data_IF_445270469734
#
_entry.id   IF_445270469734
#
_cell.length_a   1.000
_cell.length_b   1.000
_cell.length_c   1.000
_cell.angle_alpha   90.00
_cell.angle_beta   90.00
_cell.angle_gamma   90.00
#
_symmetry.space_group_name_H-M   'P 1'
#
loop_
_entity.id
_entity.type
_entity.pdbx_description
1 polymer ?
#
# COMPACT_ATOMS: atom_id res chain seq x y z
N UNK A 1 14.67 -24.80 72.39
CA UNK A 1 14.01 -25.02 71.76
C UNK A 1 13.00 -24.55 71.11
N UNK A 2 13.02 -22.96 70.21
CA UNK A 2 11.45 -22.11 70.29
C UNK A 2 11.68 -21.98 68.87
N UNK A 3 10.74 -22.90 68.04
CA UNK A 3 10.39 -22.40 67.03
C UNK A 3 9.78 -21.03 66.21
N UNK A 4 9.95 -20.74 65.96
CA UNK A 4 9.77 -19.10 65.14
C UNK A 4 9.28 -19.53 63.96
N UNK A 5 8.14 -19.55 63.31
CA UNK A 5 7.42 -19.59 62.34
C UNK A 5 7.60 -18.28 61.41
N UNK A 6 7.99 -18.41 60.24
CA UNK A 6 7.71 -16.83 59.66
C UNK A 6 6.48 -16.90 58.40
N UNK A 7 5.42 -16.44 58.69
CA UNK A 7 4.40 -16.22 57.69
C UNK A 7 4.61 -14.79 56.40
N UNK A 8 4.72 -15.72 55.87
CA UNK A 8 5.03 -15.58 54.17
C UNK A 8 3.36 -14.94 53.79
N UNK A 9 2.76 -13.30 53.59
CA UNK A 9 1.82 -12.62 53.31
C UNK A 9 2.56 -13.02 51.63
N UNK A 10 1.87 -13.71 51.31
CA UNK A 10 1.37 -13.25 49.46
C UNK A 10 1.01 -11.97 49.04
N UNK A 11 1.36 -10.77 48.18
CA UNK A 11 1.33 -9.59 48.06
C UNK A 11 0.52 -10.66 46.21
N UNK A 12 -1.00 -10.45 46.36
CA UNK A 12 -2.05 -10.85 45.17
C UNK A 12 -1.38 -9.03 44.56
N UNK A 13 -0.60 -9.01 43.07
CA UNK A 13 -0.39 -8.23 42.40
C UNK A 13 -1.82 -7.54 42.20
N UNK A 14 -2.29 -6.57 41.86
CA UNK A 14 -3.53 -5.77 41.06
C UNK A 14 -2.93 -5.71 39.50
N UNK A 15 -4.32 -6.56 38.68
CA UNK A 15 -4.22 -6.65 37.24
C UNK A 15 -3.91 -5.43 36.55
N UNK A 16 -2.52 -5.47 35.69
CA UNK A 16 -2.24 -4.34 35.35
C UNK A 16 -3.53 -3.87 34.37
N UNK A 17 -3.88 -2.45 34.52
CA UNK A 17 -5.01 -1.49 33.63
C UNK A 17 -4.09 -1.63 32.04
N UNK A 18 -4.78 -2.07 31.27
CA UNK A 18 -4.66 -1.86 30.04
C UNK A 18 -3.93 -0.45 29.79
N UNK A 19 -3.17 0.09 29.14
CA UNK A 19 -3.37 1.74 28.89
C UNK A 19 -4.31 2.08 27.83
N UNK A 20 -4.50 3.23 27.78
CA UNK A 20 -5.58 3.84 26.98
C UNK A 20 -4.67 3.53 25.42
N UNK A 21 -5.69 3.05 24.71
CA UNK A 21 -4.94 3.59 23.04
C UNK A 21 -5.07 4.74 23.00
N UNK A 22 -3.67 5.26 22.12
CA UNK A 22 -3.21 6.67 22.18
C UNK A 22 -3.93 6.95 20.64
N UNK A 23 -4.26 6.47 19.88
CA UNK A 23 -4.49 6.51 18.53
C UNK A 23 -6.11 5.90 18.08
N UNK A 24 -7.14 6.54 19.05
CA UNK A 24 -8.26 6.94 19.37
C UNK A 24 -9.60 8.01 18.74
N UNK A 25 -8.27 9.48 17.83
CA UNK A 25 -8.43 10.35 17.26
C UNK A 25 -9.57 10.13 16.05
N UNK A 26 -9.99 11.08 15.42
CA UNK A 26 -10.48 11.11 14.13
C UNK A 26 -10.56 12.88 13.53
N UNK A 27 -10.56 12.94 12.83
CA UNK A 27 -10.34 14.44 11.85
C UNK A 27 -10.71 14.07 10.42
N UNK A 28 -11.32 15.58 10.17
CA UNK A 28 -11.84 15.37 8.23
C UNK A 28 -10.95 15.57 7.81
N UNK A 29 -10.60 15.51 6.44
CA UNK A 29 -9.49 16.09 5.19
C UNK A 29 -10.32 15.58 4.15
N UNK A 30 -9.46 16.25 2.93
CA UNK A 30 -9.77 16.37 1.90
C UNK A 30 -8.91 15.62 1.17
N UNK A 31 -9.05 14.88 -0.10
CA UNK A 31 -8.72 13.68 -0.61
C UNK A 31 -8.84 13.71 -2.10
N UNK A 32 -7.73 13.07 -2.69
CA UNK A 32 -8.54 12.35 -4.16
C UNK A 32 -8.48 10.64 -3.87
N UNK A 33 -9.99 10.30 -4.20
CA UNK A 33 -9.86 8.84 -4.30
C UNK A 33 -10.53 8.22 -5.66
N UNK A 34 -9.22 7.03 -6.23
CA UNK A 34 -7.81 7.34 -5.71
C UNK A 34 -7.11 8.31 -6.42
N UNK A 35 -7.66 8.59 -7.89
CA UNK A 35 -6.94 9.83 -8.35
C UNK A 35 -7.95 10.96 -8.90
N UNK A 36 -7.77 11.63 -9.31
CA UNK A 36 -8.77 12.61 -10.29
C UNK A 36 -9.49 12.21 -11.85
N UNK A 37 -8.12 11.35 -12.19
CA UNK A 37 -7.86 10.94 -13.86
C UNK A 37 -9.30 9.95 -13.38
N UNK A 38 -9.26 9.00 -12.60
CA UNK A 38 -10.01 7.71 -12.36
C UNK A 38 -11.53 8.26 -12.03
N UNK A 39 -11.79 9.26 -10.96
CA UNK A 39 -13.04 9.57 -10.53
C UNK A 39 -13.65 10.60 -11.52
N UNK A 40 -12.81 11.45 -12.35
CA UNK A 40 -13.55 12.03 -13.65
C UNK A 40 -13.88 11.55 -14.33
N UNK A 41 -13.10 10.10 -14.94
CA UNK A 41 -13.06 9.93 -16.30
C UNK A 41 -12.45 10.92 -17.44
N UNK A 42 -11.48 11.55 -17.09
CA UNK A 42 -10.43 12.01 -18.08
C UNK A 42 -9.53 11.88 -18.07
N UNK A 43 -8.86 11.35 -19.44
CA UNK A 43 -7.71 11.34 -19.49
C UNK A 43 -6.96 12.34 -20.10
N UNK A 44 -7.68 13.65 -20.05
CA UNK A 44 -6.96 14.56 -20.78
C UNK A 44 -6.54 15.80 -19.95
N UNK A 45 -6.44 15.37 -18.33
CA UNK A 45 -5.97 16.25 -17.17
C UNK A 45 -4.31 16.21 -17.45
N UNK A 46 -3.97 17.35 -16.79
CA UNK A 46 -2.71 17.59 -16.98
C UNK A 46 -1.98 18.10 -15.62
N UNK A 47 -1.03 18.31 -15.21
CA UNK A 47 -0.30 18.71 -13.83
C UNK A 47 -0.74 19.97 -13.45
N UNK A 48 -0.41 20.52 -14.71
CA UNK A 48 -0.55 22.19 -14.62
C UNK A 48 0.07 23.09 -13.44
N UNK A 49 1.00 22.41 -13.31
CA UNK A 49 2.05 22.93 -12.08
C UNK A 49 1.19 23.29 -10.84
N UNK A 50 0.51 22.25 -10.07
CA UNK A 50 0.07 21.95 -8.93
C UNK A 50 -1.45 23.08 -9.04
N UNK A 51 -1.83 24.23 -10.25
CA UNK A 51 -2.98 24.94 -10.26
C UNK A 51 -4.05 23.73 -10.20
N UNK A 52 -5.03 24.59 -8.58
CA UNK A 52 -6.25 23.80 -8.59
C UNK A 52 -7.17 24.78 -9.41
N UNK A 53 -7.12 24.10 -10.83
CA UNK A 53 -8.36 24.34 -11.77
C UNK A 53 -9.84 23.68 -11.03
N UNK A 54 -10.59 24.41 -12.00
CA UNK A 54 -11.91 23.85 -11.95
C UNK A 54 -12.71 22.78 -12.01
N UNK A 55 -11.39 21.84 -12.73
CA UNK A 55 -11.97 20.43 -13.36
C UNK A 55 -11.76 19.82 -12.16
N UNK A 56 -10.98 19.96 -11.08
CA UNK A 56 -10.67 19.21 -10.20
C UNK A 56 -11.73 18.94 -9.11
N UNK A 57 -12.17 19.92 -8.90
CA UNK A 57 -13.20 20.32 -8.13
C UNK A 57 -14.74 19.10 -7.72
N UNK A 58 -14.89 18.67 -8.53
CA UNK A 58 -15.67 17.62 -8.69
C UNK A 58 -14.89 16.10 -8.35
N UNK A 59 -13.49 16.01 -8.28
CA UNK A 59 -12.43 15.00 -7.88
C UNK A 59 -12.40 15.14 -6.03
N UNK A 60 -12.24 16.30 -5.91
CA UNK A 60 -12.11 15.96 -4.14
C UNK A 60 -13.34 15.42 -2.85
N UNK A 61 -12.82 14.66 -2.15
CA UNK A 61 -13.51 13.62 -1.51
C UNK A 61 -13.10 14.33 0.35
N UNK A 62 -14.41 14.54 1.06
CA UNK A 62 -13.73 14.94 2.75
C UNK A 62 -14.01 13.19 2.99
N UNK A 63 -13.09 13.02 3.88
CA UNK A 63 -12.73 12.20 4.64
C UNK A 63 -13.12 12.11 5.90
N UNK A 64 -13.17 11.10 6.32
CA UNK A 64 -12.67 10.86 7.71
C UNK A 64 -11.37 9.93 8.06
N UNK A 65 -10.48 10.95 8.73
CA UNK A 65 -9.45 10.26 8.66
C UNK A 65 -9.01 9.82 10.36
N UNK A 66 -8.54 8.12 10.24
CA UNK A 66 -8.85 7.49 11.76
C UNK A 66 -7.26 7.24 12.28
N UNK A 67 -7.76 6.67 13.69
CA UNK A 67 -6.23 6.20 14.39
C UNK A 67 -5.48 7.41 14.42
N UNK A 68 -5.74 8.57 14.72
CA UNK A 68 -4.58 9.97 14.85
C UNK A 68 -4.55 9.45 16.22
N UNK A 69 -3.10 10.19 16.60
CA UNK A 69 -3.09 10.80 18.47
C UNK A 69 -3.24 11.72 19.07
N UNK A 70 -4.53 12.25 18.34
CA UNK A 70 -5.04 13.49 18.44
C UNK A 70 -4.04 14.85 19.21
N UNK A 71 -2.97 14.69 18.53
CA UNK A 71 -2.12 15.89 18.64
C UNK A 71 -2.44 17.03 17.63
N UNK A 72 -3.34 16.95 16.54
CA UNK A 72 -3.81 17.74 15.24
C UNK A 72 -3.09 17.86 14.19
N UNK A 73 -1.56 17.19 14.91
CA UNK A 73 -0.80 16.74 13.39
C UNK A 73 -1.66 15.15 12.66
N UNK A 74 -0.80 15.01 11.53
CA UNK A 74 -1.24 13.61 10.55
C UNK A 74 0.15 12.74 11.86
N UNK A 75 -0.15 12.58 12.90
CA UNK A 75 0.76 11.70 13.61
C UNK A 75 -0.60 10.36 13.77
N UNK A 76 -0.43 8.88 13.44
CA UNK A 76 -1.31 7.95 13.56
C UNK A 76 -0.65 6.56 13.91
N UNK A 77 -1.48 5.66 14.44
CA UNK A 77 -1.11 4.02 14.71
C UNK A 77 -0.24 3.51 13.42
N UNK A 78 -0.30 4.17 12.33
CA UNK A 78 0.23 3.06 11.54
C UNK A 78 1.16 3.93 10.35
N UNK A 79 0.86 5.36 10.71
CA UNK A 79 1.78 6.57 9.56
C UNK A 79 1.74 7.77 10.80
N UNK A 80 3.06 8.18 10.35
CA UNK A 80 3.23 9.57 11.24
C UNK A 80 3.91 10.23 9.89
N UNK A 81 3.39 10.71 9.52
CA UNK A 81 4.06 12.46 8.10
C UNK A 81 5.26 13.33 8.80
N UNK A 82 5.58 13.42 8.22
CA UNK A 82 7.00 13.91 8.11
C UNK A 82 7.22 15.41 7.47
N UNK A 83 6.72 15.79 7.37
CA UNK A 83 7.16 16.53 6.55
C UNK A 83 8.60 17.67 6.17
N UNK A 84 8.90 17.34 5.07
CA UNK A 84 10.44 17.64 5.00
C UNK A 84 10.89 19.11 4.27
N UNK A 85 9.73 19.45 3.57
CA UNK A 85 9.79 20.83 3.32
C UNK A 85 8.03 21.61 3.27
N UNK A 86 7.93 22.42 2.85
CA UNK A 86 6.63 23.49 3.24
C UNK A 86 6.35 23.01 4.77
N UNK A 87 4.94 23.42 4.78
CA UNK A 87 4.35 24.04 5.80
C UNK A 87 3.85 22.40 6.91
N UNK A 88 3.60 21.62 7.51
CA UNK A 88 3.22 20.83 8.23
C UNK A 88 1.37 20.99 8.22
N UNK A 89 0.88 19.84 7.59
CA UNK A 89 -0.41 20.18 7.75
C UNK A 89 -1.04 20.08 9.35
N UNK A 90 -2.20 20.69 9.61
CA UNK A 90 -2.28 20.66 11.51
C UNK A 90 -3.75 20.98 11.13
N UNK A 91 -4.66 20.44 12.31
CA UNK A 91 -5.65 20.36 12.44
C UNK A 91 -6.58 21.57 13.42
N UNK A 92 -7.30 22.25 12.60
CA UNK A 92 -8.29 23.32 13.49
C UNK A 92 -9.45 22.82 13.73
N UNK A 93 -9.74 22.39 15.26
CA UNK A 93 -11.17 22.23 15.50
C UNK A 93 -12.05 21.07 15.20
N UNK A 94 -10.79 19.96 15.19
CA UNK A 94 -11.45 18.88 14.80
C UNK A 94 -11.42 18.43 13.36
N UNK A 95 -10.80 19.17 12.56
CA UNK A 95 -10.59 18.81 11.02
C UNK A 95 -9.24 19.79 10.52
N UNK A 96 -8.74 19.28 9.33
CA UNK A 96 -7.95 19.51 8.66
C UNK A 96 -8.74 20.83 7.61
N UNK A 97 -7.92 21.66 7.84
CA UNK A 97 -8.36 22.65 6.50
C UNK A 97 -8.64 21.85 5.14
N UNK A 98 -9.49 22.55 4.11
CA UNK A 98 -9.67 21.85 2.87
C UNK A 98 -8.53 22.54 2.07
N UNK A 99 -7.34 21.72 2.06
CA UNK A 99 -6.07 21.51 1.60
C UNK A 99 -6.40 20.89 0.15
N UNK A 100 -6.45 21.40 -0.75
CA UNK A 100 -5.92 21.21 -2.23
C UNK A 100 -4.95 20.75 -3.03
N UNK A 101 -4.81 20.48 -4.39
CA UNK A 101 -3.45 20.03 -4.70
C UNK A 101 -2.75 21.43 -5.10
N UNK A 102 -3.02 22.64 -4.59
CA UNK A 102 -1.84 23.67 -4.59
C UNK A 102 -1.43 23.98 -3.59
N UNK A 103 -1.88 23.12 -2.65
CA UNK A 103 -0.89 23.18 -1.33
C UNK A 103 -0.50 21.96 -0.40
N UNK A 104 1.07 21.64 -0.71
CA UNK A 104 1.81 20.76 0.07
C UNK A 104 0.65 19.84 0.96
N UNK A 105 0.21 20.55 2.09
CA UNK A 105 -0.51 19.69 3.31
C UNK A 105 -1.71 19.14 2.45
N UNK A 106 -2.34 18.73 1.15
CA UNK A 106 -2.78 17.94 0.28
C UNK A 106 -2.57 16.85 0.57
N UNK A 107 -1.17 16.77 -0.28
CA UNK A 107 -0.72 15.20 -0.24
C UNK A 107 -0.30 14.87 1.27
N UNK A 108 0.41 15.52 1.82
CA UNK A 108 0.20 15.16 3.40
C UNK A 108 -0.78 14.17 4.09
N UNK A 109 -2.18 14.49 3.51
CA UNK A 109 -3.28 14.25 4.28
C UNK A 109 -3.83 13.17 2.94
N UNK A 110 -3.44 12.74 1.58
CA UNK A 110 -3.70 11.82 0.92
C UNK A 110 -2.82 10.95 1.67
N UNK A 111 -1.24 11.21 1.68
CA UNK A 111 -0.73 10.16 2.38
C UNK A 111 -0.67 9.43 3.24
N UNK A 112 -1.16 10.32 4.33
CA UNK A 112 -1.69 9.40 5.55
C UNK A 112 -3.07 8.52 5.54
N UNK A 113 -3.91 9.07 5.05
CA UNK A 113 -4.99 8.54 4.42
C UNK A 113 -5.23 6.89 3.49
N UNK A 114 -4.27 7.69 2.92
CA UNK A 114 -4.24 6.28 1.58
C UNK A 114 -3.02 5.12 2.31
N UNK A 115 -2.09 4.91 3.36
CA UNK A 115 -1.13 4.29 3.97
C UNK A 115 -2.28 3.89 4.99
N UNK A 116 -2.94 4.22 5.69
CA UNK A 116 -4.13 4.39 6.99
C UNK A 116 -5.11 2.97 6.36
N UNK A 117 -5.77 3.51 5.49
CA UNK A 117 -6.63 3.10 4.40
C UNK A 117 -6.33 1.13 3.68
N UNK A 118 -4.67 1.32 3.24
CA UNK A 118 -4.49 0.05 2.62
C UNK A 118 -4.07 -1.23 4.13
N UNK A 119 -3.16 -0.18 5.39
CA UNK A 119 -3.49 -1.52 6.06
C UNK A 119 -4.86 -1.54 6.82
N UNK A 120 -5.99 -0.91 6.95
CA UNK A 120 -7.02 -1.35 7.37
C UNK A 120 -7.49 -2.11 6.12
N UNK A 121 -7.28 -2.11 4.55
CA UNK A 121 -7.63 -3.42 4.11
C UNK A 121 -6.82 -4.92 4.49
N UNK A 122 -5.65 -4.93 4.41
CA UNK A 122 -4.62 -5.75 4.96
C UNK A 122 -5.89 -6.45 6.39
N UNK A 123 -5.93 -5.72 7.62
CA UNK A 123 -6.63 -6.08 8.71
C UNK A 123 -8.06 -6.79 8.56
N UNK A 124 -8.93 -6.27 7.40
CA UNK A 124 -10.03 -6.31 6.79
C UNK A 124 -10.19 -8.05 6.30
N UNK A 125 -8.69 -8.57 5.60
CA UNK A 125 -8.58 -9.48 5.06
C UNK A 125 -8.19 -10.26 6.53
N UNK A 126 -8.45 -10.26 7.33
CA UNK A 126 -7.57 -11.13 8.94
C UNK A 126 -6.24 -10.99 9.66
N UNK A 127 -5.43 -9.96 9.04
CA UNK A 127 -4.30 -10.25 9.58
C UNK A 127 -4.06 -9.33 10.83
N UNK A 128 -3.27 -9.65 11.65
CA UNK A 128 -3.76 -9.32 12.65
C UNK A 128 -5.47 -9.64 13.83
N UNK A 129 -5.95 -10.30 13.65
CA UNK A 129 -7.04 -11.29 14.12
C UNK A 129 -6.85 -12.25 13.89
N UNK A 130 -7.70 -12.95 13.25
CA UNK A 130 -7.56 -14.45 12.85
C UNK A 130 -6.48 -14.84 12.31
N UNK A 131 -5.80 -13.93 11.70
CA UNK A 131 -4.34 -14.50 10.79
C UNK A 131 -2.94 -13.59 11.48
N UNK A 132 -1.54 -13.88 11.41
CA UNK A 132 -0.44 -13.44 11.78
C UNK A 132 -0.60 -11.64 11.37
N UNK A 133 -0.30 -11.05 12.43
CA UNK A 133 -0.09 -9.57 11.68
C UNK A 133 0.67 -9.23 10.84
N UNK A 134 0.53 -8.13 9.99
CA UNK A 134 1.67 -7.98 8.97
C UNK A 134 1.37 -6.18 8.69
N UNK A 135 2.71 -5.97 8.58
CA UNK A 135 3.22 -4.03 8.70
C UNK A 135 2.27 -3.78 9.60
N UNK A 136 2.03 -4.18 10.98
CA UNK A 136 1.64 -3.66 12.28
C UNK A 136 2.47 -2.39 12.51
N UNK A 137 3.43 -2.05 12.00
CA UNK A 137 3.93 -0.87 12.84
C UNK A 137 4.01 0.77 12.17
N UNK A 138 4.18 1.66 12.98
CA UNK A 138 4.14 3.04 12.53
C UNK A 138 5.52 3.05 11.68
N UNK A 139 4.81 3.56 10.07
CA UNK A 139 6.26 3.94 9.39
C UNK A 139 5.88 5.59 9.62
N UNK A 140 7.44 5.93 9.13
CA UNK A 140 7.00 8.00 8.71
C UNK A 140 6.99 7.63 7.38
N UNK A 141 6.35 8.43 7.18
CA UNK A 141 5.79 8.95 5.38
C UNK A 141 6.29 10.58 5.39
N UNK A 142 7.34 10.43 4.27
CA UNK A 142 8.07 12.19 3.61
C UNK A 142 7.75 12.24 3.11
N UNK A 143 7.00 13.39 2.92
CA UNK A 143 6.47 14.02 1.66
C UNK A 143 7.34 15.16 1.21
N UNK A 144 7.51 15.46 -0.03
CA UNK A 144 8.98 17.12 -0.48
C UNK A 144 9.90 16.23 -0.52
N UNK A 145 10.93 15.24 -0.34
CA UNK A 145 12.45 15.14 -0.30
C UNK A 145 12.80 14.63 -1.25
N UNK A 146 12.02 15.02 -2.41
CA UNK A 146 12.78 14.35 -4.06
C UNK A 146 12.17 15.61 -5.14
N UNK A 147 12.77 16.28 -5.67
CA UNK A 147 12.84 16.98 -6.80
C UNK A 147 12.84 16.20 -7.95
N UNK A 148 12.24 14.64 -8.47
CA UNK A 148 12.39 14.07 -9.17
C UNK A 148 10.75 13.62 -9.51
N UNK A 149 10.71 12.85 -10.07
CA UNK A 149 9.65 11.82 -10.59
C UNK A 149 9.83 10.68 -10.12
N UNK A 150 9.86 10.03 -8.52
CA UNK A 150 11.26 8.94 -7.82
C UNK A 150 10.35 8.82 -6.57
N UNK A 151 9.66 7.79 -6.39
CA UNK A 151 9.25 7.41 -5.34
C UNK A 151 10.49 6.29 -4.85
N UNK A 152 10.48 6.36 -3.53
CA UNK A 152 11.22 5.00 -3.30
C UNK A 152 11.20 4.39 -0.95
N UNK A 153 11.17 3.44 -1.04
CA UNK A 153 11.04 2.75 0.39
C UNK A 153 12.82 3.00 0.75
N UNK A 154 13.55 3.73 0.98
CA UNK A 154 14.97 3.67 1.53
C UNK A 154 15.27 2.38 2.88
N UNK A 155 16.35 2.32 2.56
CA UNK A 155 17.52 1.41 3.10
C UNK A 155 17.26 1.14 4.59
N UNK A 156 16.41 2.64 5.22
CA UNK A 156 16.12 2.60 6.80
C UNK A 156 14.97 2.42 7.40
N UNK A 157 14.55 1.52 6.88
CA UNK A 157 13.09 0.35 6.96
C UNK A 157 11.89 1.24 7.66
N UNK A 158 11.76 2.51 7.42
CA UNK A 158 10.10 2.91 7.70
C UNK A 158 9.61 4.34 7.10
N UNK A 159 10.81 4.46 5.93
CA UNK A 159 10.52 5.97 5.24
C UNK A 159 9.72 5.49 3.89
N UNK A 160 8.68 6.01 3.27
CA UNK A 160 8.22 6.01 2.17
C UNK A 160 8.41 8.27 1.66
N UNK A 161 9.08 7.81 0.45
CA UNK A 161 9.91 9.21 -0.08
C UNK A 161 9.03 9.33 -1.13
N UNK A 162 7.91 10.94 -1.25
CA UNK A 162 7.05 10.91 -2.80
C UNK A 162 8.04 11.84 -3.52
N UNK A 163 7.90 11.49 -4.69
CA UNK A 163 8.47 12.74 -6.02
C UNK A 163 7.85 13.68 -5.71
N UNK A 164 8.49 14.26 -6.69
CA UNK A 164 7.45 15.67 -7.54
C UNK A 164 6.96 16.09 -9.13
N UNK A 165 8.18 14.95 -9.64
CA UNK A 165 7.86 14.91 -10.79
C UNK A 165 6.77 15.20 -11.67
N UNK A 166 6.30 16.15 -13.04
CA UNK A 166 5.47 16.02 -12.83
C UNK A 166 4.04 15.97 -12.26
N UNK A 167 3.46 14.97 -12.30
CA UNK A 167 2.35 15.16 -11.58
C UNK A 167 2.94 14.94 -9.76
N UNK A 168 2.63 15.47 -8.82
CA UNK A 168 3.27 15.03 -7.62
C UNK A 168 2.86 13.88 -6.82
N UNK A 169 3.50 12.94 -6.98
CA UNK A 169 3.17 11.41 -6.27
C UNK A 169 2.12 11.24 -5.19
N UNK A 170 2.45 11.83 -4.40
CA UNK A 170 1.45 11.98 -3.05
C UNK A 170 -0.15 12.25 -3.67
N UNK A 171 -0.40 12.63 -4.66
CA UNK A 171 -1.71 13.30 -5.55
C UNK A 171 -2.39 11.89 -5.75
N UNK A 172 -2.03 11.24 -6.25
CA UNK A 172 -2.01 9.55 -6.54
C UNK A 172 -1.93 8.62 -5.71
N UNK A 173 -3.25 8.06 -5.22
CA UNK A 173 -3.35 6.78 -4.23
C UNK A 173 -2.52 5.52 -4.40
N UNK A 174 -2.96 5.28 -5.55
CA UNK A 174 -1.83 4.06 -5.86
C UNK A 174 -0.52 3.87 -5.53
N UNK A 175 0.27 4.73 -6.15
CA UNK A 175 1.33 5.51 -6.22
C UNK A 175 2.16 5.47 -4.33
N UNK A 176 1.34 6.05 -3.42
CA UNK A 176 1.56 5.82 -2.21
C UNK A 176 1.39 4.35 -1.66
N UNK A 177 0.16 3.61 -2.07
CA UNK A 177 -0.08 2.37 -1.83
C UNK A 177 1.23 1.49 -2.25
N UNK A 178 1.62 1.63 -3.00
CA UNK A 178 2.73 0.92 -4.24
C UNK A 178 4.05 0.88 -3.57
N UNK A 179 4.34 2.56 -2.83
CA UNK A 179 5.40 2.08 -1.90
C UNK A 179 5.07 1.45 -0.41
N UNK A 180 4.00 1.86 0.13
CA UNK A 180 3.17 0.86 1.23
C UNK A 180 3.53 -0.47 0.91
N UNK A 181 3.27 -1.29 -0.16
CA UNK A 181 3.48 -2.34 -0.61
C UNK A 181 5.08 -2.95 -0.11
N UNK A 182 5.94 -2.00 -0.97
CA UNK A 182 7.54 -2.47 0.17
C UNK A 182 7.48 -2.85 1.57
N UNK A 183 6.98 -1.81 2.26
CA UNK A 183 7.00 -1.57 3.67
C UNK A 183 6.14 -3.12 3.74
N UNK A 184 5.16 -3.17 3.19
CA UNK A 184 4.42 -4.53 3.56
C UNK A 184 5.29 -5.77 3.50
N UNK A 185 6.30 -5.64 2.25
CA UNK A 185 6.99 -6.62 2.21
C UNK A 185 8.10 -7.15 3.11
N UNK A 186 8.87 -5.73 3.34
CA UNK A 186 10.13 -5.99 4.37
C UNK A 186 9.87 -6.21 5.95
N UNK A 187 8.23 -5.92 6.19
CA UNK A 187 7.57 -6.26 7.42
C UNK A 187 7.35 -7.55 7.57
N UNK A 188 7.06 -8.37 6.79
CA UNK A 188 7.24 -10.31 6.64
C UNK A 188 8.36 -10.57 5.94
N UNK A 189 9.64 -10.10 5.22
CA UNK A 189 10.87 -10.82 4.53
C UNK A 189 11.87 -9.18 4.77
N UNK A 190 12.38 -9.60 5.94
CA UNK A 190 13.46 -8.05 6.33
C UNK A 190 14.58 -7.90 5.05
N UNK A 191 14.60 -7.11 4.31
CA UNK A 191 15.76 -6.94 3.44
C UNK A 191 15.62 -7.49 2.06
N UNK A 192 14.08 -7.70 1.79
CA UNK A 192 13.44 -8.13 0.42
C UNK A 192 13.85 -7.68 -0.72
N UNK A 193 14.27 -8.36 -2.03
CA UNK A 193 14.51 -7.21 -3.41
C UNK A 193 16.05 -7.57 -3.56
N UNK A 194 16.99 -8.64 -2.79
CA UNK A 194 18.25 -8.13 -3.05
C UNK A 194 18.59 -8.68 -4.82
N UNK A 195 17.90 -9.39 -5.53
CA UNK A 195 18.09 -9.59 -7.05
C UNK A 195 17.07 -9.13 -7.82
N UNK A 196 17.18 -9.40 -9.12
CA UNK A 196 16.56 -8.82 -10.12
C UNK A 196 15.36 -8.82 -10.38
N UNK A 197 14.83 -10.96 -9.83
CA UNK A 197 13.93 -11.00 -9.79
C UNK A 197 12.87 -10.73 -8.75
N UNK A 198 14.19 -10.95 -7.40
CA UNK A 198 12.86 -10.42 -5.96
C UNK A 198 12.64 -9.27 -6.25
N UNK A 199 13.28 -8.57 -6.44
CA UNK A 199 13.04 -6.82 -7.04
C UNK A 199 11.33 -6.76 -7.61
N UNK A 200 11.76 -7.82 -8.83
CA UNK A 200 10.68 -7.46 -9.56
C UNK A 200 9.54 -8.06 -8.89
N UNK A 201 9.11 -9.15 -8.21
CA UNK A 201 8.44 -9.59 -7.20
C UNK A 201 7.93 -8.31 -6.54
N UNK A 202 8.83 -7.56 -5.83
CA UNK A 202 8.83 -6.32 -5.12
C UNK A 202 7.80 -5.26 -6.01
N UNK A 203 7.96 -4.87 -6.59
CA UNK A 203 7.67 -3.99 -7.58
C UNK A 203 6.32 -4.46 -8.12
N UNK A 204 5.59 -5.36 -8.81
CA UNK A 204 4.33 -5.82 -8.84
C UNK A 204 3.61 -6.53 -7.81
N UNK A 205 4.20 -6.62 -6.65
CA UNK A 205 3.00 -6.46 -5.22
C UNK A 205 3.04 -4.99 -5.06
N UNK A 206 3.70 -4.02 -5.23
CA UNK A 206 3.50 -2.87 -4.80
C UNK A 206 2.09 -2.12 -5.61
N UNK A 207 2.06 -2.78 -7.41
CA UNK A 207 1.38 -2.28 -7.97
C UNK A 207 -0.30 -3.45 -8.17
N UNK A 208 0.24 -4.61 -7.67
CA UNK A 208 -1.01 -5.20 -7.47
C UNK A 208 -1.78 -4.90 -5.96
N UNK A 209 -1.39 -4.99 -4.87
CA UNK A 209 -1.61 -3.88 -3.73
C UNK A 209 -2.16 -2.55 -4.17
N UNK A 210 -1.55 -1.85 -4.54
CA UNK A 210 -2.54 -0.42 -5.00
C UNK A 210 -3.75 -0.74 -5.53
N UNK A 211 -3.87 -1.43 -6.73
CA UNK A 211 -5.24 -1.37 -7.53
C UNK A 211 -5.95 -2.57 -6.37
N UNK A 212 -5.52 -3.13 -5.64
CA UNK A 212 -6.87 -4.11 -4.66
C UNK A 212 -7.02 -3.04 -3.54
N UNK A 213 -6.30 -2.30 -3.05
CA UNK A 213 -7.07 -1.10 -1.89
C UNK A 213 -7.53 -0.25 -2.42
N UNK A 214 -7.09 0.53 -3.91
CA UNK A 214 -7.78 1.02 -4.12
C UNK A 214 -9.22 1.11 -4.75
N UNK A 215 -9.49 -0.18 -5.16
CA UNK A 215 -10.60 -1.13 -6.05
C UNK A 215 -11.68 -1.30 -4.79
N UNK A 216 -11.01 -1.96 -3.51
CA UNK A 216 -11.58 -2.00 -2.27
C UNK A 216 -12.00 -0.87 -1.21
N UNK A 217 -11.49 0.04 -1.63
CA UNK A 217 -12.10 1.33 -0.93
C UNK A 217 -12.91 2.33 -1.92
N UNK A 218 -12.39 2.16 -2.50
CA UNK A 218 -14.06 3.41 -3.55
C UNK A 218 -14.51 2.27 -4.19
N UNK A 219 -14.75 0.89 -4.26
CA UNK A 219 -15.58 -0.03 -4.82
C UNK A 219 -13.86 -0.01 -6.81
N UNK A 220 -14.25 -1.33 -7.16
CA UNK A 220 -13.97 -1.70 -8.19
C UNK A 220 -14.36 -0.69 -9.55
N UNK A 221 -13.45 -0.28 -10.47
CA UNK A 221 -13.29 0.90 -9.79
C UNK A 221 -14.23 1.75 -11.62
N UNK A 222 -15.26 2.44 -11.05
CA UNK A 222 -14.26 4.39 -11.67
C UNK A 222 -14.46 4.27 -12.87
N UNK A 223 -14.07 5.62 -14.05
CA UNK A 223 -14.28 5.69 -14.80
C UNK A 223 -12.81 5.34 -15.92
N UNK A 224 -12.52 4.91 -15.48
CA UNK A 224 -10.99 4.42 -16.34
C UNK A 224 -10.93 2.62 -16.13
N UNK A 225 -9.90 1.77 -16.46
CA UNK A 225 -9.60 0.49 -16.43
C UNK A 225 -9.43 0.66 -14.81
N UNK A 226 -9.84 -0.62 -14.04
CA UNK A 226 -9.13 -1.30 -13.31
C UNK A 226 -7.65 -1.33 -13.20
N UNK A 227 -7.08 -2.68 -14.24
CA UNK A 227 -5.97 -3.31 -14.48
C UNK A 227 -4.89 -2.04 -14.55
N UNK A 228 -5.12 -0.67 -14.92
CA UNK A 228 -4.30 0.53 -15.05
C UNK A 228 -4.20 0.73 -13.71
N UNK A 229 -2.17 1.19 -13.23
CA UNK A 229 -1.62 1.55 -12.61
C UNK A 229 -1.26 3.02 -12.59
N UNK A 230 -1.97 3.75 -11.49
CA UNK A 230 -1.14 5.39 -11.27
C UNK A 230 -1.59 6.12 -12.32
N UNK A 231 -2.67 6.06 -13.38
CA UNK A 231 -3.19 6.93 -14.54
C UNK A 231 -3.08 8.01 -14.04
N UNK A 232 -3.31 9.05 -12.88
CA UNK A 232 -2.98 10.23 -12.66
C UNK A 232 -1.42 10.72 -12.76
N UNK A 233 -0.65 10.29 -12.30
CA UNK A 233 0.62 10.18 -11.80
C UNK A 233 1.17 10.04 -13.76
N UNK A 234 0.86 9.29 -13.95
CA UNK A 234 1.29 9.37 -16.02
C UNK A 234 0.63 9.88 -16.39
N UNK A 235 0.19 11.04 -16.74
CA UNK A 235 -0.01 11.91 -17.21
C UNK A 235 0.50 12.69 -17.64
N UNK A 236 1.87 12.87 -16.98
CA UNK A 236 2.97 13.93 -16.89
C UNK A 236 3.93 13.17 -17.88
N UNK A 237 4.07 12.15 -17.95
CA UNK A 237 4.83 11.06 -19.00
C UNK A 237 4.56 9.94 -19.96
N UNK A 238 3.03 9.74 -19.99
CA UNK A 238 2.79 9.01 -21.00
C UNK A 238 1.61 9.19 -22.09
N UNK A 239 1.08 8.50 -23.01
CA UNK A 239 0.00 9.03 -23.58
C UNK A 239 -0.54 8.79 -23.00
N UNK A 240 -2.72 9.22 -23.87
CA UNK A 240 -3.57 8.75 -23.55
C UNK A 240 -3.71 7.17 -24.60
N UNK A 241 -4.76 6.46 -23.75
CA UNK A 241 -5.72 6.71 -21.94
C UNK A 241 -3.38 6.22 -21.46
N UNK A 242 -3.68 6.92 -20.26
CA UNK A 242 -2.76 7.14 -19.25
C UNK A 242 -2.60 6.09 -18.78
N UNK A 243 -0.95 4.96 -18.34
CA UNK A 243 -1.33 4.33 -17.56
C UNK A 243 0.34 3.86 -17.12
N UNK A 244 0.70 3.54 -15.97
CA UNK A 244 1.95 3.41 -15.61
C UNK A 244 2.46 2.08 -16.02
N UNK A 245 2.01 1.10 -15.40
CA UNK A 245 1.62 -0.20 -15.95
C UNK A 245 0.66 -0.82 -16.05
N UNK A 246 0.59 -1.48 -16.39
CA UNK A 246 -0.99 -2.59 -16.66
C UNK A 246 -0.63 -3.60 -15.67
N UNK A 247 -1.44 -4.56 -14.31
CA UNK A 247 -1.70 -5.46 -14.04
C UNK A 247 -2.46 -6.82 -15.09
N UNK A 248 -3.02 -6.06 -16.32
CA UNK A 248 -3.77 -7.41 -16.94
C UNK A 248 -2.38 -7.66 -18.53
N UNK A 249 -1.33 -7.34 -18.56
CA UNK A 249 -0.30 -7.01 -19.15
C UNK A 249 -0.21 -8.87 -19.78
N UNK A 250 0.66 -8.98 -21.04
CA UNK A 250 0.96 -10.09 -21.45
C UNK A 250 2.51 -10.67 -21.78
N UNK A 251 3.40 -9.93 -20.73
CA UNK A 251 4.61 -10.66 -20.64
C UNK A 251 5.03 -11.64 -20.17
N UNK A 252 5.82 -12.58 -20.58
CA UNK A 252 5.81 -14.39 -20.35
C UNK A 252 7.39 -14.16 -19.81
N UNK A 253 7.51 -15.35 -19.04
CA UNK A 253 9.02 -15.43 -18.47
C UNK A 253 9.49 -16.99 -19.32
N UNK A 254 11.12 -16.79 -19.87
CA UNK A 254 11.68 -15.77 -19.23
C UNK A 254 12.04 -15.20 -20.80
N UNK A 255 11.16 -14.79 -21.59
CA UNK A 255 11.45 -14.33 -22.84
C UNK A 255 11.41 -12.74 -22.98
N UNK A 256 10.61 -11.79 -22.08
CA UNK A 256 10.73 -10.64 -21.75
C UNK A 256 10.66 -10.11 -20.44
N UNK A 257 12.01 -11.15 -20.08
CA UNK A 257 12.56 -10.20 -19.02
C UNK A 257 13.80 -9.55 -19.71
N UNK A 258 13.86 -8.68 -19.12
CA UNK A 258 14.56 -7.35 -19.67
C UNK A 258 16.36 -7.04 -18.55
N UNK A 259 15.98 -7.23 -17.28
CA UNK A 259 16.55 -6.59 -16.18
C UNK A 259 16.39 -6.02 -15.66
N UNK A 260 14.97 -5.24 -15.74
CA UNK A 260 14.52 -3.98 -14.82
C UNK A 260 13.44 -4.61 -13.95
N UNK A 261 13.06 -4.01 -13.28
CA UNK A 261 12.36 -4.48 -11.92
C UNK A 261 10.79 -4.48 -12.10
N UNK A 262 10.14 -2.98 -12.84
CA UNK A 262 9.36 -2.60 -13.05
C UNK A 262 8.99 -3.40 -14.26
N UNK A 263 9.62 -3.32 -15.07
CA UNK A 263 9.13 -4.18 -16.65
C UNK A 263 9.28 -5.37 -16.37
N UNK A 264 9.67 -6.23 -15.72
CA UNK A 264 9.99 -7.59 -15.37
C UNK A 264 8.95 -7.90 -14.04
N UNK A 265 8.58 -7.03 -13.46
CA UNK A 265 7.61 -7.60 -12.31
C UNK A 265 6.32 -7.18 -13.21
N UNK A 266 5.74 -6.62 -14.46
CA UNK A 266 4.41 -6.80 -15.09
C UNK A 266 4.02 -8.44 -15.23
N UNK A 267 5.17 -9.52 -15.19
CA UNK A 267 5.22 -10.83 -15.77
C UNK A 267 4.48 -11.49 -14.41
N UNK A 268 4.96 -10.77 -13.21
CA UNK A 268 4.39 -11.34 -11.94
C UNK A 268 3.24 -10.59 -11.80
N UNK A 269 2.90 -9.53 -11.79
CA UNK A 269 1.36 -8.32 -11.24
C UNK A 269 0.17 -9.30 -12.47
N UNK A 270 1.10 -9.57 -13.68
CA UNK A 270 -0.35 -10.48 -14.18
C UNK A 270 -0.66 -11.54 -13.81
N UNK A 271 0.14 -12.91 -13.15
CA UNK A 271 0.30 -13.89 -12.77
C UNK A 271 -1.39 -13.49 -10.81
N UNK A 272 -0.43 -12.14 -10.60
CA UNK A 272 -1.41 -11.98 -9.28
C UNK A 272 -2.81 -11.42 -9.50
N UNK A 273 -2.99 -11.18 -10.82
CA UNK A 273 -4.06 -10.46 -10.95
C UNK A 273 -5.40 -11.90 -12.01
N UNK A 274 -4.66 -12.63 -12.42
CA UNK A 274 -5.19 -13.94 -12.82
C UNK A 274 -5.54 -14.59 -11.67
N UNK A 275 -4.98 -14.97 -10.73
CA UNK A 275 -4.91 -15.06 -9.33
C UNK A 275 -6.24 -14.67 -8.49
N UNK A 276 -6.50 -13.00 -8.74
CA UNK A 276 -7.56 -12.18 -8.04
C UNK A 276 -8.77 -12.40 -9.13
N UNK A 277 -8.60 -12.52 -10.29
CA UNK A 277 -9.90 -12.95 -11.14
C UNK A 277 -10.15 -14.48 -11.14
N UNK A 278 -9.68 -15.34 -10.59
CA UNK A 278 -10.06 -16.78 -10.18
C UNK A 278 -10.93 -17.02 -8.96
N UNK A 279 -10.03 -16.51 -7.63
CA UNK A 279 -10.64 -16.63 -6.87
C UNK A 279 -11.06 -15.37 -5.82
N UNK A 280 -11.53 -14.32 -6.20
CA UNK A 280 -11.79 -13.24 -6.14
C UNK A 280 -10.92 -12.56 -5.10
N UNK A 281 -10.86 -11.11 -4.91
CA UNK A 281 -10.32 -10.27 -4.13
C UNK A 281 -9.74 -10.90 -3.11
N UNK A 282 -10.89 -10.72 -1.87
CA UNK A 282 -10.55 -11.38 -0.47
C UNK A 282 -9.71 -12.38 -0.66
N UNK A 283 -10.00 -13.20 -1.16
CA UNK A 283 -9.38 -14.59 -1.54
C UNK A 283 -8.08 -14.73 -1.51
N UNK A 284 -7.85 -13.83 -2.82
CA UNK A 284 -6.50 -13.69 -3.72
C UNK A 284 -5.38 -13.23 -2.82
N UNK A 285 -6.15 -11.57 -2.31
CA UNK A 285 -5.43 -10.61 -1.72
C UNK A 285 -5.04 -11.41 -0.24
N UNK A 286 -5.88 -12.35 0.40
CA UNK A 286 -5.28 -12.85 1.43
C UNK A 286 -4.06 -13.80 1.10
N UNK A 287 -4.28 -14.85 0.31
CA UNK A 287 -3.50 -15.69 0.01
C UNK A 287 -2.10 -15.08 -0.55
N UNK A 288 -1.96 -14.05 -1.06
CA UNK A 288 -1.00 -13.50 -2.06
C UNK A 288 0.41 -12.74 -0.88
N UNK A 289 -0.30 -12.41 -0.02
CA UNK A 289 0.30 -11.32 1.62
C UNK A 289 0.46 -12.96 2.32
N UNK A 290 -0.06 -13.43 2.44
CA UNK A 290 0.02 -14.95 3.38
C UNK A 290 1.53 -15.31 3.32
N UNK A 291 1.19 -15.97 1.12
CA UNK A 291 2.67 -16.64 0.40
C UNK A 291 3.49 -16.03 0.78
N UNK A 292 4.02 -14.67 0.83
CA UNK A 292 5.18 -13.77 0.89
C UNK A 292 6.18 -14.39 2.61
N UNK A 293 5.44 -14.85 3.53
CA UNK A 293 5.94 -15.27 4.86
C UNK A 293 6.76 -16.51 4.47
N UNK A 294 6.72 -16.84 3.22
CA UNK A 294 7.70 -18.36 2.93
C UNK A 294 9.13 -18.05 2.05
N UNK A 295 9.11 -16.60 1.55
CA UNK A 295 9.70 -16.33 0.79
C UNK A 295 10.89 -15.57 1.94
N UNK A 296 12.34 -15.92 1.01
CA UNK A 296 13.20 -15.41 1.47
C UNK A 296 13.84 -13.89 0.68
N UNK A 297 14.76 -13.44 0.99
CA UNK A 297 15.22 -11.84 0.60
C UNK A 297 15.59 -11.91 -1.36
N UNK A 298 16.16 -13.04 -1.84
CA UNK A 298 16.67 -13.49 -2.67
C UNK A 298 15.34 -14.44 -3.95
N UNK A 299 14.43 -14.41 -3.30
CA UNK A 299 13.50 -15.07 -3.64
C UNK A 299 13.30 -15.17 -5.51
N UNK A 300 13.51 -16.27 -6.05
CA UNK A 300 13.09 -16.32 -7.43
C UNK A 300 11.60 -16.72 -8.25
N UNK A 301 11.73 -15.77 -8.83
CA UNK A 301 10.24 -16.07 -9.36
C UNK A 301 9.37 -17.81 -9.63
N UNK A 302 10.21 -18.67 -9.51
CA UNK A 302 10.12 -20.27 -9.65
C UNK A 302 9.51 -20.52 -8.04
N UNK A 303 10.59 -19.75 -7.12
CA UNK A 303 10.02 -20.15 -5.48
C UNK A 303 8.85 -20.22 -5.52
N UNK A 304 8.55 -18.19 -5.23
CA UNK A 304 7.65 -17.33 -5.34
C UNK A 304 6.28 -18.14 -5.40
N UNK A 305 6.22 -18.46 -6.78
CA UNK A 305 4.99 -19.12 -7.49
C UNK A 305 4.67 -20.45 -6.92
N UNK A 306 5.72 -21.19 -6.74
CA UNK A 306 5.63 -22.78 -5.89
C UNK A 306 5.35 -22.90 -4.01
N UNK A 307 6.02 -21.29 -3.71
CA UNK A 307 5.45 -21.07 -2.24
C UNK A 307 4.13 -20.65 -2.36
N UNK A 308 3.15 -19.55 -3.33
CA UNK A 308 2.09 -19.42 -3.30
C UNK A 308 1.13 -20.33 -4.20
N UNK A 309 1.48 -21.54 -5.14
CA UNK A 309 0.56 -22.44 -4.80
C UNK A 309 0.72 -23.19 -3.83
N UNK A 310 1.48 -23.50 -2.73
CA UNK A 310 1.43 -24.46 -1.47
C UNK A 310 0.79 -23.60 -0.48
N UNK A 311 1.08 -22.11 -0.06
CA UNK A 311 -0.22 -21.72 0.66
C UNK A 311 -1.79 -21.66 0.23
N UNK A 312 -2.04 -21.31 -1.39
CA UNK A 312 -3.41 -21.52 -1.69
C UNK A 312 -3.83 -23.13 -1.35
N UNK A 313 -3.03 -24.35 -1.42
CA UNK A 313 -3.70 -25.56 -1.59
C UNK A 313 -3.66 -25.29 0.01
N UNK A 314 -2.67 -25.21 1.36
CA UNK A 314 -3.21 -24.93 2.77
C UNK A 314 -4.46 -23.97 3.24
N UNK A 315 -4.49 -23.16 2.50
CA UNK A 315 -5.92 -22.35 3.01
C UNK A 315 -7.03 -22.35 2.55
N UNK A 316 -7.05 -22.78 0.86
CA UNK A 316 -8.24 -23.03 0.59
C UNK A 316 -8.21 -24.61 -0.42
N UNK A 317 -7.29 -25.17 -0.05
CA UNK A 317 -7.80 -26.51 -1.08
C UNK A 317 -7.23 -26.94 -2.02
N UNK A 318 -7.05 -27.79 -2.75
CA UNK A 318 -6.29 -28.05 -4.34
C UNK A 318 -7.39 -27.48 -5.61
N UNK A 319 -8.82 -27.33 -5.03
CA UNK A 319 -9.48 -26.43 -6.63
C UNK A 319 -8.39 -24.80 -6.63
N UNK A 320 -8.25 -23.86 -5.52
CA UNK A 320 -7.58 -22.68 -4.92
C UNK A 320 -6.12 -22.85 -5.72
N UNK A 321 -5.44 -24.09 -5.27
CA UNK A 321 -4.19 -24.33 -6.07
C UNK A 321 -4.10 -24.34 -6.83
N UNK A 322 -4.52 -25.18 -8.09
CA UNK A 322 -4.77 -25.47 -9.55
C UNK A 322 -5.23 -24.05 -9.92
N UNK A 323 -5.95 -22.97 -9.94
CA UNK A 323 -6.16 -22.21 -10.22
C UNK A 323 -4.71 -21.15 -10.28
N UNK A 324 -3.78 -21.25 -8.76
CA UNK A 324 -2.96 -20.31 -9.16
C UNK A 324 -1.91 -21.05 -9.97
N UNK A 325 -1.77 -21.99 -9.70
CA UNK A 325 -0.38 -23.01 -10.46
C UNK A 325 -0.83 -22.85 -12.23
N UNK A 326 -2.51 -22.28 -12.90
CA UNK A 326 -2.57 -22.23 -13.77
C UNK A 326 -2.24 -20.51 -14.24
N UNK A 327 -2.46 -20.17 -13.15
CA UNK A 327 -2.14 -18.26 -13.49
C UNK A 327 -0.57 -18.21 -13.43
N UNK A 328 0.60 -18.75 -12.77
CA UNK A 328 1.90 -18.46 -13.32
C UNK A 328 2.36 -19.62 -14.45
N UNK A 329 1.76 -20.84 -14.85
CA UNK A 329 2.06 -21.09 -16.06
C UNK A 329 1.61 -20.64 -16.97
N UNK A 330 0.58 -19.68 -16.89
CA UNK A 330 0.13 -19.03 -18.38
C UNK A 330 1.29 -18.00 -18.40
N UNK A 331 1.90 -17.41 -17.33
CA UNK A 331 3.18 -16.77 -17.27
C UNK A 331 4.70 -17.15 -17.85
N UNK A 332 4.64 -18.49 -17.64
CA UNK A 332 5.73 -19.53 -18.36
C UNK A 332 6.81 -19.17 -16.74
N UNK A 333 6.32 -19.24 -15.39
CA UNK A 333 6.78 -19.21 -14.20
C UNK A 333 7.16 -20.56 -13.63
N UNK A 334 6.17 -21.53 -14.04
CA UNK A 334 5.67 -22.94 -13.86
C UNK A 334 5.56 -23.91 -14.81
#
# INVERSE_FOLDING_TARGET
MSLTGALTLAATAAPAVAAADPYTATATGTVFAPNPVQQLGLQTLTDAKDADLPVFAPAYRTVTLTDLDGSGTLTGRYVRVKSGTGAAARATGGAFPAYHRDADQFEQVMGYYWVTTAQRYIQSLGFGGSLRPVNQRQIELRIDQYGGDNSFFRDDKANISLGKGGVDDGEDAEVIVHEYGHSVQDGQVPGFGTTPESGAIGEAFGDYLAVAVSSWATGTPTRTDEACVADWDSTSYTNAPHCLRRLDGDKHYPQDVVGEVHADGEIWSRALWDIRTALGDRRASTLIIEAQFAFAPDTTFAAAAQATVAAARRLYGSAAAGAVTTAFTARGIL
#
